data_IF_104425139897
#
_entry.id   IF_104425139897
#
_cell.length_a   1.000
_cell.length_b   1.000
_cell.length_c   1.000
_cell.angle_alpha   90.00
_cell.angle_beta   90.00
_cell.angle_gamma   90.00
#
_symmetry.space_group_name_H-M   'P 1'
#
loop_
_entity.id
_entity.type
_entity.pdbx_description
1 polymer ?
#
# COMPACT_ATOMS: atom_id res chain seq x y z
N UNK A 1 30.74 27.32 12.10
CA UNK A 1 30.95 27.60 10.80
C UNK A 1 30.91 26.15 10.49
N UNK A 2 29.46 25.61 9.89
CA UNK A 2 29.32 24.27 9.61
C UNK A 2 28.46 24.48 7.99
N UNK A 3 30.09 23.88 7.44
CA UNK A 3 30.11 23.80 5.68
C UNK A 3 28.70 23.11 5.29
N UNK A 4 27.36 24.24 4.96
CA UNK A 4 26.32 23.74 3.80
C UNK A 4 27.47 23.15 2.12
N UNK A 5 27.24 22.13 2.31
CA UNK A 5 27.25 21.14 1.23
C UNK A 5 26.06 21.56 0.73
N UNK A 6 25.93 22.35 -0.24
CA UNK A 6 24.94 22.58 -1.36
C UNK A 6 25.39 21.65 -2.49
N UNK A 7 24.94 20.61 -2.34
CA UNK A 7 25.07 19.35 -3.08
C UNK A 7 24.26 20.21 -4.84
N UNK A 8 24.76 20.45 -6.16
CA UNK A 8 24.45 20.74 -6.74
C UNK A 8 23.68 19.29 -7.32
N UNK A 9 22.34 19.67 -7.44
CA UNK A 9 21.06 18.43 -8.04
C UNK A 9 21.79 18.50 -9.57
N UNK A 10 22.52 17.58 -9.83
CA UNK A 10 22.82 17.16 -11.06
C UNK A 10 22.29 16.27 -11.91
N UNK A 11 20.92 16.91 -12.07
CA UNK A 11 19.87 15.40 -12.93
C UNK A 11 19.29 16.46 -13.93
N UNK A 12 19.22 16.12 -15.12
CA UNK A 12 17.71 16.64 -16.12
C UNK A 12 16.75 16.00 -16.44
N UNK A 13 15.97 16.81 -15.70
CA UNK A 13 14.38 16.74 -16.09
C UNK A 13 13.53 16.47 -17.74
N UNK A 14 14.66 16.08 -18.72
CA UNK A 14 14.69 16.04 -19.89
C UNK A 14 14.63 14.53 -20.53
N UNK A 15 15.29 13.84 -19.25
CA UNK A 15 15.45 12.68 -19.57
C UNK A 15 14.53 11.27 -18.71
N UNK A 16 14.61 10.82 -19.47
CA UNK A 16 13.66 9.39 -19.09
C UNK A 16 14.21 8.99 -17.62
N UNK A 17 13.22 8.58 -16.51
CA UNK A 17 13.50 7.82 -15.51
C UNK A 17 13.56 6.53 -15.18
N UNK A 18 14.36 5.37 -14.95
CA UNK A 18 14.63 4.05 -14.71
C UNK A 18 13.84 3.96 -13.48
N UNK A 19 12.83 3.21 -13.45
CA UNK A 19 11.78 2.93 -12.21
C UNK A 19 12.15 1.17 -11.83
N UNK A 20 12.05 0.65 -10.55
CA UNK A 20 12.40 -0.82 -10.89
C UNK A 20 11.17 -1.00 -9.66
N UNK A 21 10.31 -0.60 -9.25
CA UNK A 21 9.52 -0.53 -7.95
C UNK A 21 8.09 -0.17 -7.82
N UNK A 22 7.57 0.41 -7.16
CA UNK A 22 6.25 0.51 -7.13
C UNK A 22 5.63 2.00 -8.54
N UNK A 23 6.89 2.74 -8.96
CA UNK A 23 6.43 3.59 -10.12
C UNK A 23 6.39 2.57 -11.50
N UNK A 24 6.40 1.25 -11.11
CA UNK A 24 6.54 0.71 -12.71
C UNK A 24 4.68 0.50 -13.25
N UNK A 25 5.02 0.59 -15.10
CA UNK A 25 3.30 0.13 -15.29
C UNK A 25 2.99 -0.74 -14.75
N UNK A 26 1.46 -0.87 -14.18
CA UNK A 26 1.24 -2.06 -13.76
C UNK A 26 1.26 -2.08 -12.39
N UNK A 27 2.12 -1.12 -11.58
CA UNK A 27 2.40 -1.15 -10.14
C UNK A 27 1.58 -0.43 -9.58
N UNK A 28 1.20 -0.24 -7.97
CA UNK A 28 0.29 0.24 -7.34
C UNK A 28 0.22 1.85 -7.19
N UNK A 29 1.49 2.70 -7.59
CA UNK A 29 1.62 3.74 -7.84
C UNK A 29 1.87 4.37 -9.37
N UNK A 30 1.60 4.01 -9.67
CA UNK A 30 1.92 4.37 -11.53
C UNK A 30 0.69 5.27 -11.96
N UNK A 31 -0.04 5.18 -11.57
CA UNK A 31 -1.75 5.48 -12.16
C UNK A 31 -1.85 7.14 -11.53
N UNK A 32 -1.23 7.17 -10.54
CA UNK A 32 -0.65 9.26 -10.21
C UNK A 32 0.05 9.70 -11.50
N UNK A 33 1.12 9.13 -11.86
CA UNK A 33 1.86 9.45 -12.93
C UNK A 33 1.87 9.52 -13.94
N UNK A 34 1.02 8.51 -14.47
CA UNK A 34 1.00 8.19 -15.76
C UNK A 34 0.50 9.03 -16.92
N UNK A 35 -0.62 10.03 -16.29
CA UNK A 35 -0.96 11.57 -17.21
C UNK A 35 -0.02 12.39 -17.36
N UNK A 36 1.58 12.07 -17.05
CA UNK A 36 2.58 12.98 -16.96
C UNK A 36 3.50 11.95 -18.04
N UNK A 37 3.42 11.19 -18.29
CA UNK A 37 4.48 10.14 -18.79
C UNK A 37 3.70 9.92 -20.53
N UNK A 38 4.55 10.30 -21.38
CA UNK A 38 4.43 9.98 -23.05
C UNK A 38 4.53 8.70 -23.61
N UNK A 39 5.72 7.81 -23.22
CA UNK A 39 6.22 6.24 -22.96
C UNK A 39 6.55 5.75 -22.13
N UNK A 40 6.67 4.29 -22.13
CA UNK A 40 7.33 3.49 -21.51
C UNK A 40 7.74 2.19 -21.77
N UNK A 41 9.06 2.13 -21.28
CA UNK A 41 10.06 0.71 -22.49
C UNK A 41 10.30 0.17 -21.19
N UNK A 42 10.21 -1.16 -21.95
CA UNK A 42 11.36 -2.31 -21.16
C UNK A 42 12.76 -1.50 -20.95
N UNK A 43 13.37 -2.20 -20.03
CA UNK A 43 15.01 -1.77 -19.72
C UNK A 43 15.44 -2.15 -18.73
N UNK A 44 17.01 -2.33 -18.96
CA UNK A 44 17.71 -3.15 -17.66
C UNK A 44 18.75 -1.79 -17.11
N UNK A 45 19.24 -2.11 -15.78
CA UNK A 45 19.94 -1.30 -14.82
C UNK A 45 21.30 -2.35 -14.81
N UNK A 46 22.20 -1.37 -15.46
CA UNK A 46 23.91 -2.73 -15.42
C UNK A 46 24.27 -1.97 -14.09
N UNK A 47 25.24 -2.97 -13.34
CA UNK A 47 26.24 -2.25 -12.52
C UNK A 47 25.30 -2.16 -11.58
N UNK A 48 24.04 -2.66 -11.13
CA UNK A 48 23.10 -2.40 -10.16
C UNK A 48 22.65 -3.81 -9.27
N UNK A 49 22.43 -3.63 -8.15
CA UNK A 49 21.59 -5.07 -7.73
C UNK A 49 20.00 -4.62 -6.92
N UNK A 50 19.55 -5.47 -6.72
CA UNK A 50 18.17 -5.00 -6.21
C UNK A 50 17.99 -5.19 -4.77
N UNK A 51 17.27 -4.76 -4.05
CA UNK A 51 17.43 -4.80 -2.48
C UNK A 51 16.08 -4.61 -2.19
N UNK A 52 15.29 -5.31 -1.12
CA UNK A 52 14.49 -4.63 -0.14
C UNK A 52 14.88 -4.25 1.13
N UNK A 53 14.00 -3.67 1.64
CA UNK A 53 14.23 -2.64 3.03
C UNK A 53 12.35 -1.88 3.09
N UNK A 54 12.12 -3.24 4.44
CA UNK A 54 11.24 -2.75 4.76
C UNK A 54 9.84 -2.54 3.90
N UNK A 55 9.72 -3.93 3.17
CA UNK A 55 9.60 -4.41 1.53
C UNK A 55 9.22 -3.47 1.05
N UNK A 56 10.09 -1.94 1.18
CA UNK A 56 10.34 -1.18 -0.38
C UNK A 56 11.18 -1.35 -1.06
N UNK A 57 11.65 -2.00 -2.06
CA UNK A 57 12.51 -1.89 -3.12
C UNK A 57 13.47 -0.95 -3.18
N UNK A 58 14.71 -0.65 -3.11
CA UNK A 58 15.90 -0.27 -3.74
C UNK A 58 17.19 -0.84 -4.42
N UNK A 59 17.30 0.26 -5.44
CA UNK A 59 18.90 -0.18 -6.26
C UNK A 59 20.48 0.39 -5.31
N UNK A 60 21.42 -0.57 -5.06
CA UNK A 60 22.43 -0.57 -4.59
C UNK A 60 23.59 -0.89 -5.77
N UNK A 61 24.52 0.78 -5.93
CA UNK A 61 25.64 -0.37 -6.71
C UNK A 61 26.52 -1.48 -6.86
N UNK A 62 26.27 -1.98 -7.60
CA UNK A 62 26.79 -3.75 -7.78
C UNK A 62 28.25 -3.76 -7.78
N UNK A 63 29.31 -4.42 -7.07
CA UNK A 63 31.00 -4.31 -7.83
C UNK A 63 30.76 -5.57 -8.31
N UNK A 64 29.87 -6.52 -8.98
CA UNK A 64 29.99 -7.65 -9.57
C UNK A 64 28.73 -7.63 -11.03
N UNK A 65 28.87 -7.73 -11.77
CA UNK A 65 28.31 -8.04 -13.23
C UNK A 65 26.86 -8.15 -13.04
N UNK A 66 26.16 -7.42 -12.61
CA UNK A 66 24.59 -7.73 -12.45
C UNK A 66 23.39 -6.22 -12.70
N UNK A 67 22.16 -6.82 -13.30
CA UNK A 67 21.40 -5.47 -13.66
C UNK A 67 19.87 -6.02 -12.60
N UNK A 68 19.34 -4.96 -12.69
CA UNK A 68 18.28 -5.03 -12.61
C UNK A 68 17.43 -4.68 -13.91
N UNK A 69 16.00 -5.38 -13.52
CA UNK A 69 15.05 -5.25 -14.75
C UNK A 69 14.23 -4.21 -14.19
N UNK A 70 13.62 -2.94 -15.18
CA UNK A 70 12.65 -1.93 -14.92
C UNK A 70 12.07 -1.57 -16.13
N UNK A 71 11.48 -0.23 -16.17
CA UNK A 71 11.29 0.30 -17.34
C UNK A 71 11.76 1.69 -17.41
N UNK A 72 12.05 2.17 -17.90
CA UNK A 72 12.00 3.54 -18.61
C UNK A 72 11.07 4.52 -18.84
N UNK A 73 10.51 5.27 -17.73
CA UNK A 73 9.38 6.60 -17.96
C UNK A 73 9.88 7.70 -18.91
N UNK A 74 9.07 7.60 -19.74
CA UNK A 74 9.42 9.30 -20.33
C UNK A 74 8.99 10.17 -20.19
N UNK A 75 9.09 11.30 -19.53
CA UNK A 75 7.87 12.40 -19.03
C UNK A 75 7.72 13.15 -20.33
N UNK A 76 6.42 13.67 -20.46
CA UNK A 76 6.05 14.54 -21.51
C UNK A 76 6.80 15.51 -21.48
N UNK A 77 7.50 16.38 -22.30
CA UNK A 77 8.50 17.72 -22.49
C UNK A 77 7.55 19.23 -21.71
N UNK A 78 6.67 19.20 -22.28
CA UNK A 78 5.40 20.53 -21.13
C UNK A 78 5.24 20.04 -20.13
N UNK A 79 5.42 18.60 -19.14
CA UNK A 79 5.24 18.49 -17.66
C UNK A 79 6.03 18.00 -17.22
N UNK A 80 7.44 18.03 -17.69
CA UNK A 80 8.79 17.36 -16.84
C UNK A 80 8.97 17.37 -15.73
N UNK A 81 8.81 18.85 -15.61
CA UNK A 81 9.90 19.31 -14.01
C UNK A 81 8.45 19.18 -13.39
N UNK A 82 7.16 19.12 -13.28
CA UNK A 82 5.82 18.49 -12.55
C UNK A 82 6.28 17.01 -12.00
N UNK A 83 6.48 16.24 -13.12
CA UNK A 83 6.82 15.09 -12.75
C UNK A 83 7.54 14.70 -12.06
N UNK A 84 8.85 15.36 -12.40
CA UNK A 84 10.35 15.15 -11.65
C UNK A 84 9.67 15.80 -10.58
N UNK A 85 9.81 16.63 -9.76
CA UNK A 85 9.08 17.13 -8.57
C UNK A 85 7.77 16.23 -7.64
N UNK A 86 6.94 16.01 -8.25
CA UNK A 86 5.89 14.55 -8.04
C UNK A 86 7.07 13.54 -7.45
N UNK A 87 7.64 12.97 -8.41
CA UNK A 87 8.54 11.73 -8.33
C UNK A 87 9.40 11.89 -7.19
N UNK A 88 10.04 12.81 -6.89
CA UNK A 88 10.67 13.16 -5.57
C UNK A 88 9.62 13.14 -4.09
N UNK A 89 8.66 14.26 -4.69
CA UNK A 89 8.31 13.88 -3.45
C UNK A 89 7.58 12.86 -3.06
N UNK A 90 7.36 11.48 -3.96
CA UNK A 90 6.48 10.36 -3.78
C UNK A 90 7.80 9.31 -3.16
N UNK A 91 9.43 9.54 -3.30
CA UNK A 91 10.26 8.42 -3.31
C UNK A 91 10.95 9.16 -1.55
N UNK A 92 10.22 10.40 -1.11
CA UNK A 92 10.81 11.14 0.03
C UNK A 92 12.59 11.06 0.43
N UNK A 93 12.88 10.73 1.64
CA UNK A 93 13.64 11.12 1.83
C UNK A 93 14.62 9.89 2.13
N UNK A 94 14.57 8.65 1.55
CA UNK A 94 15.09 7.27 1.98
C UNK A 94 15.85 6.86 0.37
N UNK A 95 15.88 7.96 -0.41
CA UNK A 95 16.67 7.54 -2.29
C UNK A 95 17.15 9.27 -2.25
N UNK A 96 18.30 9.12 -3.03
CA UNK A 96 18.65 10.08 -3.84
C UNK A 96 18.37 9.66 -5.42
N UNK A 97 17.83 10.80 -6.39
CA UNK A 97 18.38 10.96 -7.63
C UNK A 97 19.39 11.33 -8.39
N UNK A 98 19.91 10.32 -9.23
CA UNK A 98 21.29 10.18 -9.91
C UNK A 98 21.25 10.23 -11.06
N UNK A 99 22.23 10.76 -11.86
CA UNK A 99 22.12 9.85 -13.58
C UNK A 99 22.62 8.70 -13.24
N UNK A 100 22.10 8.03 -14.58
CA UNK A 100 22.82 6.78 -14.66
C UNK A 100 22.41 6.42 -16.54
N UNK A 101 22.88 4.95 -16.83
CA UNK A 101 22.61 4.52 -18.26
C UNK A 101 21.85 3.06 -17.68
N UNK A 102 20.84 3.35 -18.67
CA UNK A 102 20.19 1.95 -18.16
C UNK A 102 20.17 0.96 -19.94
N UNK A 103 19.70 0.11 -19.96
CA UNK A 103 20.07 -0.30 -21.78
C UNK A 103 18.41 -0.76 -21.81
N UNK A 104 18.07 -0.26 -22.99
CA UNK A 104 16.49 -1.17 -23.42
C UNK A 104 16.55 -2.04 -24.12
N UNK A 105 15.69 -2.74 -24.57
CA UNK A 105 15.45 -4.29 -24.95
C UNK A 105 15.73 -4.46 -26.30
N UNK A 106 16.89 -3.43 -27.15
CA UNK A 106 17.23 -3.20 -28.02
C UNK A 106 19.01 -3.18 -27.61
N UNK A 107 19.21 -3.17 -26.57
CA UNK A 107 20.89 -3.24 -25.45
C UNK A 107 20.96 -1.98 -26.31
N UNK A 108 20.48 -0.65 -26.73
CA UNK A 108 20.75 0.28 -26.31
C UNK A 108 21.17 0.97 -25.27
N UNK A 109 22.24 2.03 -25.31
CA UNK A 109 22.67 2.55 -23.65
C UNK A 109 21.64 3.77 -23.97
N UNK A 110 20.88 4.31 -23.23
CA UNK A 110 20.15 5.37 -22.50
C UNK A 110 20.70 5.94 -21.52
N UNK A 111 20.45 7.55 -21.61
CA UNK A 111 20.57 8.21 -20.50
C UNK A 111 19.93 8.51 -19.44
N UNK A 112 19.64 8.56 -18.22
CA UNK A 112 18.86 8.36 -18.22
C UNK A 112 19.04 8.95 -16.76
N UNK A 113 17.71 9.11 -15.46
CA UNK A 113 17.67 9.26 -14.28
C UNK A 113 17.30 7.78 -13.54
N UNK A 114 17.66 7.74 -12.01
CA UNK A 114 17.44 6.62 -11.09
C UNK A 114 17.07 7.16 -9.77
N UNK A 115 16.27 6.94 -8.74
CA UNK A 115 16.38 7.04 -7.63
C UNK A 115 17.18 6.06 -7.11
N UNK A 116 18.36 5.70 -6.69
CA UNK A 116 19.32 4.76 -5.57
C UNK A 116 18.74 4.90 -4.10
N UNK A 117 18.86 3.53 -3.52
CA UNK A 117 18.54 3.94 -2.09
C UNK A 117 19.86 4.54 -0.96
N UNK A 118 19.63 5.20 -0.29
CA UNK A 118 20.60 5.66 0.41
C UNK A 118 20.13 5.08 1.94
N UNK A 119 21.77 5.29 2.82
CA UNK A 119 22.12 4.73 3.91
C UNK A 119 21.35 3.39 4.14
N UNK A 120 22.19 2.66 3.43
CA UNK A 120 22.34 1.37 3.67
C UNK A 120 22.53 0.36 4.78
N UNK A 121 23.42 1.26 5.37
CA UNK A 121 24.16 0.89 6.31
C UNK A 121 22.85 0.39 7.73
N UNK A 122 21.51 1.24 7.46
CA UNK A 122 20.23 1.10 8.31
C UNK A 122 18.94 0.46 7.57
N UNK A 123 18.36 0.13 8.56
CA UNK A 123 17.21 -0.67 8.30
C UNK A 123 17.47 -2.00 7.73
N UNK A 124 18.30 -2.80 7.59
CA UNK A 124 18.85 -3.98 7.20
C UNK A 124 18.34 -4.33 6.09
N UNK A 125 18.55 -3.91 4.91
CA UNK A 125 18.35 -4.17 3.28
C UNK A 125 18.88 -5.70 3.01
N UNK A 126 17.82 -6.36 2.29
CA UNK A 126 17.85 -7.65 2.11
C UNK A 126 18.09 -8.29 0.68
N UNK A 127 19.05 -8.39 -0.42
CA UNK A 127 19.57 -8.79 -1.65
C UNK A 127 18.39 -9.29 -2.03
N UNK A 128 17.53 -8.80 -3.00
CA UNK A 128 16.34 -9.49 -3.65
C UNK A 128 17.05 -9.96 -5.36
N UNK A 129 17.16 -11.02 -5.30
CA UNK A 129 17.24 -11.93 -6.66
C UNK A 129 16.74 -11.85 -7.83
N UNK A 130 14.98 -11.98 -7.38
CA UNK A 130 14.24 -11.77 -8.16
C UNK A 130 13.83 -9.95 -8.81
N UNK A 131 12.86 -9.98 -10.02
CA UNK A 131 12.26 -8.80 -10.16
C UNK A 131 11.29 -7.95 -9.08
N UNK A 132 11.29 -7.31 -8.90
CA UNK A 132 10.20 -6.39 -7.91
C UNK A 132 8.95 -6.86 -8.01
N UNK A 133 7.75 -6.70 -7.25
CA UNK A 133 6.33 -6.45 -7.67
C UNK A 133 5.42 -6.83 -6.55
N UNK A 134 4.56 -5.90 -6.73
CA UNK A 134 3.42 -6.11 -5.26
C UNK A 134 2.66 -7.18 -5.56
N UNK A 135 2.78 -7.94 -6.62
CA UNK A 135 1.98 -9.08 -6.60
C UNK A 135 2.56 -10.07 -5.67
N UNK A 136 3.97 -9.79 -5.76
CA UNK A 136 4.80 -11.20 -4.80
C UNK A 136 5.10 -9.92 -3.17
N UNK A 137 4.55 -9.16 -3.05
CA UNK A 137 4.61 -8.86 -1.14
C UNK A 137 4.38 -9.74 -0.54
N UNK A 138 5.32 -9.82 0.25
CA UNK A 138 4.76 -10.86 1.48
C UNK A 138 3.41 -10.52 2.27
N UNK A 139 3.30 -9.40 2.55
CA UNK A 139 2.39 -8.81 3.49
C UNK A 139 0.90 -9.04 2.38
N UNK A 140 0.46 -8.49 1.02
CA UNK A 140 -0.54 -8.70 0.37
C UNK A 140 -0.78 -10.35 -0.04
N UNK A 141 0.62 -10.88 -0.59
CA UNK A 141 0.53 -12.37 -1.00
C UNK A 141 0.59 -13.38 -0.53
N UNK A 142 0.84 -13.49 0.96
CA UNK A 142 0.84 -14.51 1.33
C UNK A 142 0.46 -14.11 2.79
N UNK A 143 0.51 -12.89 3.88
CA UNK A 143 -0.30 -12.99 4.89
C UNK A 143 -1.81 -12.09 5.01
N UNK A 144 -2.31 -11.52 3.89
CA UNK A 144 -3.43 -11.18 3.88
C UNK A 144 -4.02 -12.09 3.37
N UNK A 145 -4.37 -13.27 2.58
CA UNK A 145 -5.12 -14.15 2.02
C UNK A 145 -5.10 -15.11 3.24
N UNK A 146 -3.92 -15.50 4.34
CA UNK A 146 -4.40 -16.33 5.26
C UNK A 146 -5.28 -15.54 6.36
N UNK A 147 -4.67 -13.77 6.86
CA UNK A 147 -5.79 -13.18 7.64
C UNK A 147 -7.08 -13.20 7.38
N UNK A 148 -7.69 -12.51 6.09
CA UNK A 148 -8.95 -12.97 5.60
C UNK A 148 -9.64 -14.14 5.95
N UNK A 149 -8.68 -16.02 5.51
CA UNK A 149 -9.26 -16.79 5.93
C UNK A 149 -9.47 -16.91 7.63
N UNK A 150 -8.19 -16.86 8.28
CA UNK A 150 -8.27 -16.74 9.78
C UNK A 150 -9.48 -15.84 10.55
N UNK A 151 -9.70 -14.81 9.81
CA UNK A 151 -11.11 -14.03 10.27
C UNK A 151 -12.19 -14.76 9.59
N UNK A 152 -12.26 -15.07 8.82
CA UNK A 152 -13.30 -16.22 8.21
C UNK A 152 -13.95 -17.03 9.01
N UNK A 153 -12.90 -17.81 9.60
CA UNK A 153 -12.68 -19.12 10.43
C UNK A 153 -12.96 -18.42 11.78
N UNK A 154 -12.71 -17.35 12.59
CA UNK A 154 -13.18 -17.01 13.13
C UNK A 154 -14.44 -16.53 13.83
N UNK A 155 -15.57 -16.54 12.56
CA UNK A 155 -16.79 -16.04 12.95
C UNK A 155 -17.73 -17.89 13.01
N UNK A 156 -17.18 -18.45 12.12
CA UNK A 156 -17.46 -19.83 12.26
C UNK A 156 -17.51 -20.23 13.67
N UNK A 157 -16.67 -19.98 14.69
CA UNK A 157 -16.46 -20.92 16.02
C UNK A 157 -17.01 -19.57 16.64
N UNK A 158 -17.78 -18.69 16.66
CA UNK A 158 -18.00 -18.13 17.78
C UNK A 158 -19.46 -18.16 17.99
N UNK A 159 -20.11 -18.07 18.73
CA UNK A 159 -21.73 -17.91 19.63
C UNK A 159 -21.50 -16.40 18.98
N UNK A 160 -23.17 -16.40 18.64
CA UNK A 160 -23.17 -15.08 18.44
C UNK A 160 -23.66 -14.10 19.08
N UNK A 161 -23.09 -13.75 20.38
CA UNK A 161 -23.50 -12.67 21.25
C UNK A 161 -22.26 -13.40 22.63
N UNK A 162 -21.35 -12.45 22.75
CA UNK A 162 -20.65 -12.51 24.17
C UNK A 162 -21.45 -11.98 25.21
N UNK A 163 -22.14 -13.30 25.74
CA UNK A 163 -22.89 -12.95 27.18
C UNK A 163 -21.74 -12.53 28.04
N UNK A 164 -22.87 -11.78 29.08
CA UNK A 164 -22.14 -10.42 29.71
C UNK A 164 -20.98 -11.25 30.66
N UNK A 165 -21.48 -12.30 30.95
CA UNK A 165 -20.05 -13.61 31.46
C UNK A 165 -19.47 -13.83 30.98
N UNK A 166 -18.79 -13.82 29.83
CA UNK A 166 -17.81 -14.93 29.02
C UNK A 166 -16.60 -13.40 28.50
N UNK A 167 -16.07 -14.41 29.70
CA UNK A 167 -14.68 -13.23 29.61
C UNK A 167 -13.72 -14.27 28.40
N UNK A 168 -13.67 -14.65 27.26
CA UNK A 168 -13.28 -15.26 26.37
C UNK A 168 -12.19 -14.16 25.69
N UNK A 169 -11.50 -13.65 26.17
CA UNK A 169 -9.75 -12.56 26.10
C UNK A 169 -9.58 -13.43 24.93
N UNK A 170 -9.45 -14.44 24.69
CA UNK A 170 -8.52 -15.24 23.32
C UNK A 170 -9.17 -14.87 22.13
N UNK A 171 -10.67 -14.55 22.13
CA UNK A 171 -11.23 -14.24 20.89
C UNK A 171 -11.42 -13.11 20.68
N UNK A 172 -11.39 -12.21 21.56
CA UNK A 172 -11.61 -10.67 22.01
C UNK A 172 -10.17 -10.85 21.00
N UNK A 173 -9.11 -10.91 21.65
CA UNK A 173 -7.54 -10.55 21.22
C UNK A 173 -7.23 -10.52 19.99
N UNK A 174 -8.23 -12.17 19.40
CA UNK A 174 -7.52 -12.87 17.71
C UNK A 174 -8.73 -11.42 17.52
N UNK A 175 -9.61 -11.56 17.45
CA UNK A 175 -10.61 -10.01 16.48
C UNK A 175 -9.58 -8.95 16.26
N UNK A 176 -9.44 -8.29 17.68
CA UNK A 176 -9.03 -7.03 17.93
C UNK A 176 -7.26 -7.15 17.13
N UNK A 177 -6.50 -8.37 17.29
CA UNK A 177 -4.98 -8.33 16.71
C UNK A 177 -5.46 -8.67 14.78
N UNK A 178 -6.36 -8.99 14.42
CA UNK A 178 -6.53 -9.25 13.11
C UNK A 178 -7.29 -8.25 12.47
N UNK A 179 -7.81 -7.30 13.22
CA UNK A 179 -8.00 -6.01 12.63
C UNK A 179 -6.87 -5.23 12.88
N UNK A 180 -5.95 -4.83 13.63
CA UNK A 180 -5.12 -4.07 13.91
C UNK A 180 -3.86 -4.86 12.11
N UNK A 181 -3.92 -6.15 12.07
CA UNK A 181 -2.98 -6.77 11.11
C UNK A 181 -3.58 -6.16 9.99
N UNK A 182 -4.66 -6.59 10.00
CA UNK A 182 -5.84 -5.79 8.37
C UNK A 182 -5.33 -4.36 8.50
N UNK A 183 -5.48 -3.42 9.09
CA UNK A 183 -5.26 -1.64 9.47
C UNK A 183 -3.52 -1.57 8.63
N UNK A 184 -2.55 -2.29 9.44
CA UNK A 184 -1.44 -2.74 9.12
C UNK A 184 -0.85 -2.95 7.38
N UNK A 185 -1.86 -3.09 6.77
CA UNK A 185 -1.60 -3.82 5.38
C UNK A 185 -2.55 -2.82 4.52
N UNK A 186 -3.48 -2.09 5.18
CA UNK A 186 -3.75 -0.97 4.43
C UNK A 186 -2.96 0.63 4.47
N UNK A 187 -2.40 0.47 5.72
CA UNK A 187 -1.13 1.61 5.74
C UNK A 187 0.57 1.03 4.90
N UNK A 188 0.30 -0.02 4.60
CA UNK A 188 1.44 -0.78 3.57
C UNK A 188 1.06 -0.27 2.19
N UNK A 189 -0.53 -0.84 2.08
CA UNK A 189 -1.03 -0.52 0.63
C UNK A 189 -0.68 1.05 0.11
N UNK A 190 -0.68 2.24 1.67
CA UNK A 190 -0.89 3.67 1.05
C UNK A 190 0.99 4.00 1.13
N UNK A 191 1.81 3.01 1.38
CA UNK A 191 3.14 3.41 0.85
C UNK A 191 3.43 3.26 -0.02
N UNK A 192 3.01 1.66 -0.20
CA UNK A 192 3.41 1.42 -2.04
C UNK A 192 2.61 2.30 -3.25
N UNK A 193 1.73 2.81 -2.53
CA UNK A 193 0.75 3.68 -3.75
C UNK A 193 1.14 5.01 -3.33
N UNK A 194 1.18 5.95 -2.30
CA UNK A 194 1.44 7.22 -1.98
C UNK A 194 3.18 7.82 -1.80
N UNK A 195 3.93 6.35 -1.27
CA UNK A 195 5.26 6.65 -0.93
C UNK A 195 5.19 7.67 0.28
N UNK A 196 6.23 8.38 -0.18
CA UNK A 196 6.51 9.86 0.90
C UNK A 196 5.50 11.38 0.22
N UNK A 197 4.59 11.14 -0.36
CA UNK A 197 3.74 12.32 -1.17
C UNK A 197 3.21 13.56 0.13
N UNK A 198 3.02 12.50 1.57
CA UNK A 198 2.17 13.02 2.60
C UNK A 198 3.07 13.03 3.51
N UNK A 199 4.43 12.49 3.57
CA UNK A 199 5.45 12.24 5.14
C UNK A 199 5.32 13.52 5.45
N UNK A 200 5.17 13.86 7.10
CA UNK A 200 5.29 14.92 7.68
C UNK A 200 4.45 16.15 7.40
N UNK A 201 3.45 16.03 6.37
CA UNK A 201 2.53 17.34 6.34
C UNK A 201 1.37 17.02 7.72
N UNK A 202 0.66 18.34 7.94
CA UNK A 202 -0.24 18.63 8.74
C UNK A 202 -1.65 17.19 8.24
N UNK A 203 -1.92 16.33 8.97
CA UNK A 203 -2.90 15.68 8.63
C UNK A 203 -2.99 14.61 7.57
N UNK A 204 -1.55 14.28 7.82
CA UNK A 204 -1.13 13.29 6.64
C UNK A 204 -1.78 12.04 6.47
N UNK A 205 -2.45 11.14 7.54
CA UNK A 205 -3.43 10.35 7.65
C UNK A 205 -4.67 10.75 6.86
N UNK A 206 -5.35 11.40 7.53
CA UNK A 206 -6.40 12.62 6.29
C UNK A 206 -5.99 12.61 5.25
N UNK A 207 -4.96 12.88 4.32
CA UNK A 207 -4.26 12.63 3.17
C UNK A 207 -4.40 11.52 2.39
N UNK A 208 -4.02 10.63 3.07
CA UNK A 208 -3.96 8.88 2.75
C UNK A 208 -5.21 8.79 2.56
N UNK A 209 -5.85 8.81 3.61
CA UNK A 209 -7.39 8.37 3.60
C UNK A 209 -8.24 9.18 2.37
N UNK A 210 -7.94 10.57 2.16
CA UNK A 210 -8.64 11.40 1.44
C UNK A 210 -8.25 10.40 -0.43
N UNK A 211 -6.86 9.97 -0.39
CA UNK A 211 -6.40 10.20 -1.90
C UNK A 211 -6.45 8.51 -2.31
N UNK A 212 -6.98 8.08 -1.43
CA UNK A 212 -7.52 6.30 -1.76
C UNK A 212 -8.77 6.19 -1.84
N UNK A 213 -9.67 7.31 -1.04
CA UNK A 213 -11.22 7.49 -1.09
C UNK A 213 -11.27 7.91 -2.19
N UNK A 214 -10.55 9.13 -3.21
CA UNK A 214 -10.74 9.35 -4.22
C UNK A 214 -10.68 8.77 -5.71
N UNK A 215 -9.25 7.63 -5.15
CA UNK A 215 -9.19 7.00 -6.77
C UNK A 215 -10.23 6.22 -7.51
N UNK A 216 -10.56 5.72 -8.67
CA UNK A 216 -11.51 5.11 -9.23
C UNK A 216 -11.28 3.85 -8.68
N UNK A 217 -10.43 3.04 -8.69
CA UNK A 217 -9.91 1.39 -8.40
C UNK A 217 -10.86 1.16 -6.71
N UNK A 218 -10.59 2.55 -5.94
CA UNK A 218 -11.00 2.14 -4.76
C UNK A 218 -12.79 2.41 -4.68
N UNK A 219 -13.13 3.44 -5.17
CA UNK A 219 -14.81 3.59 -5.53
C UNK A 219 -15.14 2.32 -6.24
N UNK A 220 -14.81 1.73 -7.01
CA UNK A 220 -15.12 0.18 -8.13
C UNK A 220 -14.99 -0.45 -7.12
N UNK A 221 -13.95 -0.96 -6.26
CA UNK A 221 -13.94 -1.98 -5.70
C UNK A 221 -15.20 -1.95 -4.00
N UNK A 222 -15.33 -1.03 -3.94
CA UNK A 222 -16.65 -0.49 -2.85
C UNK A 222 -17.73 -0.82 -3.46
N UNK A 223 -17.67 -0.08 -4.40
CA UNK A 223 -19.26 -0.56 -5.19
C UNK A 223 -19.32 -1.86 -5.41
N UNK A 224 -18.29 -2.73 -5.73
CA UNK A 224 -18.10 -4.03 -5.89
C UNK A 224 -18.90 -4.81 -4.36
N UNK A 225 -17.46 -4.39 -3.79
CA UNK A 225 -18.45 -4.95 -2.02
C UNK A 225 -19.50 -4.55 -1.68
N UNK A 226 -20.15 -3.54 -2.23
CA UNK A 226 -21.46 -3.08 -1.25
C UNK A 226 -22.57 -4.00 -2.21
N UNK A 227 -22.34 -3.98 -3.27
CA UNK A 227 -23.10 -4.72 -4.24
C UNK A 227 -23.93 -5.91 -3.92
N UNK A 228 -22.74 -6.49 -3.60
CA UNK A 228 -22.36 -8.07 -2.96
C UNK A 228 -22.71 -8.29 -1.18
N UNK A 229 -23.56 -7.35 -0.96
CA UNK A 229 -23.57 -7.21 0.52
C UNK A 229 -22.72 -7.34 1.82
N UNK A 230 -21.10 -7.79 1.33
CA UNK A 230 -20.45 -7.80 1.46
C UNK A 230 -19.49 -6.54 2.59
N UNK A 231 -20.27 -5.42 3.11
CA UNK A 231 -19.83 -4.09 3.46
C UNK A 231 -20.54 -3.96 5.06
N UNK A 232 -20.38 -5.02 5.66
CA UNK A 232 -21.24 -4.48 7.60
C UNK A 232 -21.26 -2.80 7.61
N UNK A 233 -22.40 -2.59 7.78
CA UNK A 233 -22.91 -1.46 8.69
C UNK A 233 -21.94 -1.39 9.75
N UNK A 234 -21.27 -0.08 10.26
CA UNK A 234 -20.45 -0.01 10.91
C UNK A 234 -20.61 1.63 11.49
N UNK A 235 -20.73 2.68 12.61
CA UNK A 235 -21.04 3.64 12.77
C UNK A 235 -20.44 3.89 14.15
N UNK A 236 -19.70 4.75 14.48
CA UNK A 236 -18.81 5.46 15.37
C UNK A 236 -18.65 7.00 15.58
N UNK A 237 -18.81 6.94 16.74
CA UNK A 237 -18.71 8.84 17.00
C UNK A 237 -17.31 9.47 17.99
N UNK A 238 -16.94 10.63 17.68
CA UNK A 238 -15.63 10.70 18.13
C UNK A 238 -16.41 11.10 20.12
N UNK A 239 -15.81 10.20 20.53
CA UNK A 239 -15.89 10.62 21.96
C UNK A 239 -15.45 11.88 22.97
N UNK A 240 -14.49 12.46 22.10
CA UNK A 240 -13.98 13.95 22.32
C UNK A 240 -15.02 14.72 21.97
N UNK A 241 -15.78 14.79 20.86
CA UNK A 241 -16.54 16.02 20.12
C UNK A 241 -17.86 15.30 19.49
N UNK A 242 -18.44 14.57 20.41
CA UNK A 242 -19.69 14.25 20.08
C UNK A 242 -20.82 14.80 18.83
N UNK A 243 -20.85 16.32 19.17
CA UNK A 243 -21.32 17.08 18.32
C UNK A 243 -21.07 17.17 16.82
N UNK A 244 -20.00 16.68 16.13
CA UNK A 244 -19.75 15.91 14.78
C UNK A 244 -20.48 14.84 14.36
N UNK A 245 -21.08 14.34 15.48
CA UNK A 245 -22.06 12.99 14.74
C UNK A 245 -21.32 11.77 14.55
N UNK A 246 -21.95 10.77 14.42
CA UNK A 246 -21.38 9.59 13.65
C UNK A 246 -20.16 9.62 12.07
N UNK A 247 -19.65 8.92 12.32
CA UNK A 247 -19.20 8.44 11.08
C UNK A 247 -19.63 7.15 10.49
N UNK A 248 -20.04 6.64 9.13
CA UNK A 248 -20.66 5.29 9.25
C UNK A 248 -19.79 4.75 7.60
N UNK A 249 -20.19 3.57 7.61
CA UNK A 249 -19.37 2.80 5.82
C UNK A 249 -20.34 2.68 4.89
N UNK A 250 -21.69 3.20 4.93
CA UNK A 250 -22.59 3.38 3.86
C UNK A 250 -22.40 4.19 2.54
N UNK A 251 -21.12 4.63 2.89
CA UNK A 251 -20.65 5.18 1.67
C UNK A 251 -19.09 4.99 1.41
N UNK A 252 -18.51 5.44 0.58
CA UNK A 252 -17.41 4.82 0.11
C UNK A 252 -16.29 6.31 0.69
N UNK A 253 -16.54 6.89 0.71
CA UNK A 253 -15.68 8.55 1.60
C UNK A 253 -15.73 8.52 2.68
N UNK A 254 -16.99 7.35 3.73
CA UNK A 254 -17.18 7.44 4.97
C UNK A 254 -16.41 6.04 5.25
N UNK A 255 -16.67 5.03 4.77
CA UNK A 255 -15.74 3.61 5.23
C UNK A 255 -15.12 3.44 5.41
N UNK A 256 -13.61 3.72 4.73
CA UNK A 256 -12.44 3.77 5.29
C UNK A 256 -12.10 5.03 6.49
N UNK A 257 -13.03 5.95 6.63
CA UNK A 257 -12.59 6.40 8.06
C UNK A 257 -12.99 6.18 9.23
N UNK A 258 -14.41 5.40 8.95
CA UNK A 258 -14.76 4.85 10.10
C UNK A 258 -13.67 3.87 10.34
N UNK A 259 -13.62 2.91 9.35
CA UNK A 259 -12.56 1.47 9.95
C UNK A 259 -11.18 2.18 10.83
N UNK A 260 -10.45 3.35 10.26
CA UNK A 260 -9.58 4.00 10.83
C UNK A 260 -9.86 4.69 12.13
N UNK A 261 -11.29 4.72 12.38
CA UNK A 261 -11.36 4.92 13.44
C UNK A 261 -11.83 4.36 14.32
N UNK A 262 -11.85 3.35 14.22
CA UNK A 262 -12.47 1.86 14.98
C UNK A 262 -10.73 1.64 15.32
N UNK A 263 -9.97 1.65 14.25
CA UNK A 263 -8.09 1.40 14.31
C UNK A 263 -7.75 2.01 15.59
N UNK A 264 -8.04 3.34 15.84
CA UNK A 264 -7.79 4.44 17.25
C UNK A 264 -8.35 4.45 17.72
N UNK A 265 -9.34 4.10 17.98
CA UNK A 265 -10.08 3.56 19.44
C UNK A 265 -9.65 2.46 19.68
N UNK A 266 -9.73 0.94 18.96
CA UNK A 266 -9.03 0.00 19.68
C UNK A 266 -7.68 0.09 19.98
N UNK A 267 -6.65 0.77 20.01
CA UNK A 267 -5.03 0.99 20.30
C UNK A 267 -5.12 2.01 21.26
N UNK A 268 -5.71 3.15 21.45
CA UNK A 268 -5.63 4.01 22.00
C UNK A 268 -6.39 4.28 23.09
N UNK A 269 -7.99 3.89 23.21
CA UNK A 269 -8.78 4.03 24.24
C UNK A 269 -9.05 2.77 24.62
N UNK A 270 -8.75 1.61 24.00
CA UNK A 270 -9.39 0.18 24.49
C UNK A 270 -10.87 -0.04 23.51
N UNK A 271 -11.03 -1.13 23.95
CA UNK A 271 -12.55 -1.49 23.36
C UNK A 271 -13.39 -2.57 24.63
N UNK A 272 -14.15 -2.07 24.69
CA UNK A 272 -15.00 -2.89 25.74
C UNK A 272 -15.26 -4.36 25.22
N UNK A 273 -15.46 -5.47 26.25
CA UNK A 273 -16.27 -6.63 25.66
C UNK A 273 -17.52 -6.41 24.72
N UNK A 274 -18.37 -5.22 25.01
CA UNK A 274 -19.37 -5.31 23.91
C UNK A 274 -18.94 -4.36 22.11
N UNK A 275 -17.88 -3.89 22.42
CA UNK A 275 -17.41 -3.89 21.25
C UNK A 275 -16.82 -4.59 20.08
N UNK A 276 -16.23 -5.66 20.20
CA UNK A 276 -15.76 -6.59 19.93
C UNK A 276 -16.33 -6.90 18.26
N UNK A 277 -17.82 -6.79 18.59
CA UNK A 277 -18.73 -6.67 17.33
C UNK A 277 -18.19 -5.31 16.23
N UNK A 278 -18.19 -4.64 16.31
CA UNK A 278 -17.78 -3.26 15.86
C UNK A 278 -16.31 -3.54 15.09
N UNK A 279 -15.44 -4.25 16.12
CA UNK A 279 -13.84 -4.48 15.35
C UNK A 279 -14.25 -5.99 14.49
N UNK A 280 -15.10 -6.49 14.79
CA UNK A 280 -15.45 -7.62 13.94
C UNK A 280 -15.91 -7.50 12.48
N UNK A 281 -16.73 -6.69 12.15
CA UNK A 281 -17.68 -5.85 11.75
C UNK A 281 -16.70 -4.95 11.10
N UNK A 282 -15.46 -4.23 11.38
CA UNK A 282 -14.41 -3.83 10.80
C UNK A 282 -13.62 -4.50 9.74
N UNK A 283 -12.99 -5.56 10.54
CA UNK A 283 -11.97 -6.54 9.99
C UNK A 283 -12.68 -7.08 8.75
N UNK A 284 -14.44 -7.57 8.67
CA UNK A 284 -15.06 -7.95 7.65
C UNK A 284 -14.71 -7.04 6.42
N UNK A 285 -15.35 -6.13 6.50
CA UNK A 285 -15.83 -4.99 5.69
C UNK A 285 -14.44 -4.06 5.05
N UNK A 286 -13.00 -4.41 5.69
CA UNK A 286 -11.86 -4.12 5.49
C UNK A 286 -11.71 -5.18 4.32
N UNK A 287 -11.60 -5.56 4.85
CA UNK A 287 -10.92 -7.44 4.63
C UNK A 287 -11.46 -7.64 3.07
N UNK A 288 -12.98 -7.58 2.45
CA UNK A 288 -13.69 -7.78 1.96
C UNK A 288 -13.32 -6.00 0.85
N UNK A 289 -13.34 -5.25 1.26
CA UNK A 289 -12.80 -4.03 0.27
C UNK A 289 -11.51 -4.17 0.07
N UNK A 290 -10.37 -4.31 0.67
CA UNK A 290 -8.73 -4.83 0.17
C UNK A 290 -8.92 -6.11 -0.84
N UNK A 291 -9.51 -6.82 -0.90
CA UNK A 291 -10.02 -8.23 -1.67
C UNK A 291 -9.91 -7.68 -3.31
N UNK A 292 -11.06 -7.21 -3.32
CA UNK A 292 -11.68 -6.21 -4.41
C UNK A 292 -10.30 -5.26 -5.17
N UNK A 293 -10.27 -4.43 -4.07
CA UNK A 293 -8.95 -3.46 -4.33
C UNK A 293 -7.88 -4.21 -4.67
N UNK A 294 -6.97 -4.97 -4.66
CA UNK A 294 -6.36 -5.68 -4.55
C UNK A 294 -6.31 -6.11 -6.06
N UNK A 295 -7.35 -7.38 -6.19
CA UNK A 295 -7.38 -7.98 -7.66
C UNK A 295 -7.77 -7.05 -8.89
N UNK A 296 -8.30 -5.91 -8.23
CA UNK A 296 -8.26 -5.04 -9.03
C UNK A 296 -7.20 -4.08 -9.92
N UNK A 297 -6.44 -4.29 -8.94
CA UNK A 297 -4.85 -2.69 -8.50
C UNK A 297 -3.73 -3.76 -8.98
N UNK A 298 -3.26 -5.01 -8.83
CA UNK A 298 -2.41 -5.60 -8.67
C UNK A 298 -2.32 -7.04 -9.64
N UNK A 299 -1.79 -6.53 -10.96
CA UNK A 299 -1.93 -7.79 -11.89
C UNK A 299 -1.47 -9.64 -11.16
N UNK A 300 -2.00 -10.47 -11.23
CA UNK A 300 -1.58 -11.49 -10.66
C UNK A 300 -1.79 -11.77 -9.53
N UNK A 301 -2.14 -10.94 -8.56
CA UNK A 301 -2.56 -11.19 -6.72
C UNK A 301 -3.07 -12.13 -6.55
N UNK A 302 -4.14 -12.75 -7.20
CA UNK A 302 -5.05 -13.80 -7.30
C UNK A 302 -4.53 -15.29 -7.38
N UNK A 303 -3.39 -15.22 -8.30
CA UNK A 303 -2.46 -16.42 -8.78
C UNK A 303 -1.71 -16.62 -7.88
N UNK A 304 -1.33 -15.34 -6.61
CA UNK A 304 -0.26 -16.01 -5.59
C UNK A 304 -1.69 -16.20 -4.34
N UNK A 305 -2.41 -15.55 -4.40
CA UNK A 305 -3.06 -16.26 -3.15
C UNK A 305 -4.10 -17.82 -3.38
N UNK A 306 -3.89 -18.33 -4.58
CA UNK A 306 -4.26 -19.34 -4.67
C UNK A 306 -3.47 -20.25 -4.58
N UNK A 307 -1.79 -19.89 -4.82
CA UNK A 307 -1.04 -20.91 -3.78
C UNK A 307 -1.08 -20.92 -2.31
N UNK A 308 -1.58 -19.88 -1.77
CA UNK A 308 -1.24 -20.11 -0.31
C UNK A 308 -2.72 -20.58 0.61
N UNK A 309 -3.85 -19.54 -0.16
CA UNK A 309 -5.26 -19.97 0.37
C UNK A 309 -6.31 -20.40 -1.03
N UNK A 310 -6.47 -21.41 -1.17
CA UNK A 310 -7.04 -21.74 -2.54
C UNK A 310 -8.77 -21.55 -2.55
N UNK A 311 -9.08 -21.09 -3.29
CA UNK A 311 -10.49 -20.79 -3.75
C UNK A 311 -10.91 -19.69 -2.41
N UNK A 312 -9.75 -18.55 -2.02
CA UNK A 312 -9.85 -17.63 -0.96
C UNK A 312 -11.11 -17.12 -1.83
N UNK A 313 -12.36 -16.55 -0.66
CA UNK A 313 -13.39 -15.94 -1.04
C UNK A 313 -13.69 -15.02 0.25
N UNK A 314 -14.64 -13.80 -0.86
CA UNK A 314 -15.05 -12.61 0.47
C UNK A 314 -15.75 -13.38 1.89
N UNK A 315 -15.58 -12.34 2.89
CA UNK A 315 -16.31 -12.88 4.24
C UNK A 315 -17.54 -12.65 4.26
N UNK A 316 -18.35 -13.31 4.17
CA UNK A 316 -20.07 -13.06 4.39
C UNK A 316 -20.13 -13.05 5.63
N UNK A 317 -21.52 -12.06 6.23
CA UNK A 317 -21.75 -12.94 7.61
C UNK A 317 -22.96 -13.35 7.47
N UNK A 318 -22.88 -14.87 7.92
CA UNK A 318 -24.43 -15.34 7.97
C UNK A 318 -25.20 -14.70 8.57
N UNK A 319 -26.13 -13.74 7.64
CA UNK A 319 -27.45 -13.46 8.42
C UNK A 319 -28.30 -14.93 8.75
N UNK A 320 -28.20 -15.47 9.20
CA UNK A 320 -29.61 -16.10 9.87
C UNK A 320 -30.40 -15.59 11.10
#
# INVERSE_FOLDING_TARGET
MTSGVVREDTYNCNLPIFVYGSLKPSEMAFEQFEVFVEKTEIAALPSYELYVRDLMPLVLPSSIEKFVNGFLLYPRQDTAVEFYERVKAFEGVNYELISCVAKNSDNESIASNVFQGISSEYGRPEPLRTNWSTAQDPLLAYSFPILVEDIRLSLATSTKSFEEQERDWKLKNRKISNFLLLSSILEHIWSLTYGGLFAGTKGEINNLLKGMANSQSYKDAFRSAAAANLIPYVSVSDSRDVTKGPISTTKASGALRTWYRVRGNSLHRGKSGSDTEIVEDSAIGLANLLLFYLEMKVPDIRTQWEKSVPNLKPIGRYFD
#
